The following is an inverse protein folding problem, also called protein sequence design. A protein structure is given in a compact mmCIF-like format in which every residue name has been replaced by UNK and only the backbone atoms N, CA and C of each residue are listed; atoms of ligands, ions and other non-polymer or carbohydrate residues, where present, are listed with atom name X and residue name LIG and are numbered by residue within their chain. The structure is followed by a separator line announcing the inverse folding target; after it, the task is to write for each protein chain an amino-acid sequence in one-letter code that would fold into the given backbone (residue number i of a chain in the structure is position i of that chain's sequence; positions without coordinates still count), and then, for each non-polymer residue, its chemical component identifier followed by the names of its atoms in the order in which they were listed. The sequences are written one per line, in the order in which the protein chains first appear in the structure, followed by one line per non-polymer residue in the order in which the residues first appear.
data_IF_618898874931
#
_entry.id   IF_618898874931
#
_cell.length_a   1.000
_cell.length_b   1.000
_cell.length_c   1.000
_cell.angle_alpha   90.00
_cell.angle_beta   90.00
_cell.angle_gamma   90.00
#
_symmetry.space_group_name_H-M   'P 1'
#
loop_
_entity.id
_entity.type
_entity.pdbx_description
1 polymer ?
#
# COMPACT_ATOMS: atom_id res chain seq x y z
N UNK A 1 56.77 40.72 5.22
CA UNK A 1 55.69 39.72 5.24
C UNK A 1 55.16 39.14 6.64
N UNK A 2 54.38 39.79 6.51
CA UNK A 2 53.87 39.42 8.42
C UNK A 2 53.17 38.22 8.14
N UNK A 3 52.57 37.30 8.58
CA UNK A 3 52.03 35.71 8.36
C UNK A 3 50.84 35.99 9.59
N UNK A 4 49.79 36.34 8.86
CA UNK A 4 48.91 36.33 9.47
C UNK A 4 47.81 34.95 9.92
N UNK A 5 48.08 34.10 11.12
CA UNK A 5 47.35 33.11 11.45
C UNK A 5 46.23 32.98 11.23
N UNK A 6 45.44 32.00 10.45
CA UNK A 6 44.24 31.90 9.99
C UNK A 6 43.71 31.92 11.17
N UNK A 7 42.11 32.39 10.93
CA UNK A 7 41.26 32.16 12.24
C UNK A 7 40.89 30.84 12.31
N UNK A 8 41.18 30.40 13.49
CA UNK A 8 40.50 29.16 13.81
C UNK A 8 39.17 28.25 13.80
N UNK A 9 38.85 27.17 13.77
CA UNK A 9 37.99 26.68 12.90
C UNK A 9 37.27 26.24 14.24
N UNK A 10 35.68 26.63 14.44
CA UNK A 10 34.74 26.54 15.27
C UNK A 10 34.95 24.93 15.77
N UNK A 11 35.14 23.99 14.97
CA UNK A 11 35.00 22.42 14.93
C UNK A 11 36.19 22.55 15.90
N UNK A 12 37.48 22.82 16.02
CA UNK A 12 38.81 22.56 16.83
C UNK A 12 38.65 22.91 18.43
N UNK A 13 37.46 23.33 18.73
CA UNK A 13 37.02 23.05 20.58
C UNK A 13 37.53 21.64 20.92
N UNK A 14 38.22 21.46 22.07
CA UNK A 14 37.94 20.42 22.77
C UNK A 14 36.67 20.30 23.53
N UNK A 15 36.23 19.03 23.41
CA UNK A 15 34.80 18.72 23.91
C UNK A 15 35.48 18.74 25.68
N UNK A 16 34.55 20.19 26.14
CA UNK A 16 34.73 20.28 27.46
C UNK A 16 33.24 19.28 27.79
N UNK A 17 33.82 17.71 28.19
CA UNK A 17 32.37 17.13 29.02
C UNK A 17 31.67 17.92 30.07
N UNK A 18 30.13 17.90 29.69
CA UNK A 18 29.18 18.34 30.53
C UNK A 18 29.71 17.68 32.00
N UNK A 19 29.77 18.28 33.04
CA UNK A 19 29.74 17.59 34.36
C UNK A 19 28.51 16.56 34.77
N UNK A 20 28.46 15.79 35.25
CA UNK A 20 27.30 14.54 35.63
C UNK A 20 25.97 15.34 36.10
N UNK A 21 25.37 15.14 35.65
CA UNK A 21 23.79 15.78 36.57
C UNK A 21 24.03 15.29 38.17
N UNK A 22 24.08 16.15 38.88
CA UNK A 22 24.11 16.96 40.27
C UNK A 22 22.55 15.51 40.67
N UNK A 23 22.99 14.42 41.01
CA UNK A 23 22.17 13.44 41.24
C UNK A 23 21.21 13.66 43.34
N UNK A 24 21.75 15.47 43.65
CA UNK A 24 21.34 15.10 44.92
C UNK A 24 20.12 15.60 45.20
N UNK A 25 19.46 15.85 44.17
CA UNK A 25 17.82 16.38 44.26
C UNK A 25 17.17 15.27 43.86
N UNK A 26 16.82 14.33 44.75
CA UNK A 26 16.07 13.42 44.78
C UNK A 26 14.60 13.83 46.17
N UNK A 27 13.82 14.42 45.25
CA UNK A 27 12.62 14.92 46.04
C UNK A 27 11.97 13.50 46.23
N UNK A 28 11.34 13.18 47.53
CA UNK A 28 10.47 12.30 47.89
C UNK A 28 9.40 11.74 46.52
N UNK A 29 10.08 10.53 46.32
CA UNK A 29 9.05 9.56 45.13
C UNK A 29 7.74 10.17 45.20
N UNK A 30 6.92 10.74 44.25
CA UNK A 30 5.68 10.59 43.69
C UNK A 30 5.65 9.29 43.37
N UNK A 31 5.27 8.37 44.21
CA UNK A 31 4.13 6.87 43.51
C UNK A 31 3.28 7.52 42.89
N UNK A 32 3.41 6.82 41.56
CA UNK A 32 1.95 7.38 40.71
C UNK A 32 0.94 6.22 41.10
N UNK A 33 -0.09 6.91 41.85
CA UNK A 33 -1.16 6.18 42.13
C UNK A 33 -1.56 5.07 41.07
N UNK A 34 -1.87 4.28 41.30
CA UNK A 34 -2.78 3.18 40.29
C UNK A 34 -4.08 3.97 40.16
N UNK A 35 -4.63 4.14 38.94
CA UNK A 35 -6.39 4.70 39.37
C UNK A 35 -6.88 3.29 39.42
N UNK A 36 -7.80 3.49 40.97
CA UNK A 36 -8.55 2.34 41.39
C UNK A 36 -9.75 1.95 40.12
N UNK A 37 -9.40 0.41 39.81
CA UNK A 37 -10.29 -0.27 39.04
C UNK A 37 -11.62 0.08 39.49
N UNK A 38 -12.30 0.61 38.75
CA UNK A 38 -13.52 0.58 38.88
C UNK A 38 -14.95 1.83 38.84
N UNK A 39 -14.23 2.64 37.49
CA UNK A 39 -15.25 3.87 37.15
C UNK A 39 -15.51 3.34 36.06
N UNK A 40 -16.48 2.84 35.26
CA UNK A 40 -17.56 2.90 34.48
C UNK A 40 -17.15 3.79 33.53
N UNK A 41 -16.54 4.35 32.23
CA UNK A 41 -16.86 5.51 31.44
C UNK A 41 -18.25 6.00 31.24
N UNK A 42 -18.41 7.33 31.09
CA UNK A 42 -19.85 7.67 30.60
C UNK A 42 -20.08 6.94 29.07
N UNK A 43 -20.68 6.86 28.99
CA UNK A 43 -21.81 6.19 27.40
C UNK A 43 -21.25 7.08 26.76
N UNK A 44 -20.81 7.83 25.99
CA UNK A 44 -21.12 8.54 25.32
C UNK A 44 -22.18 7.89 24.33
N UNK A 45 -23.32 8.51 24.13
CA UNK A 45 -24.79 9.35 23.39
C UNK A 45 -24.86 7.87 22.43
N UNK A 46 -25.89 7.14 22.91
CA UNK A 46 -27.17 6.21 21.71
C UNK A 46 -26.78 7.23 20.74
N UNK A 47 -26.49 6.47 19.10
CA UNK A 47 -27.28 6.89 18.25
C UNK A 47 -29.06 7.59 18.54
N UNK A 48 -29.35 8.90 17.97
CA UNK A 48 -30.65 9.45 18.10
C UNK A 48 -31.75 8.20 17.24
N UNK A 49 -32.72 7.61 17.88
CA UNK A 49 -33.60 6.77 16.92
C UNK A 49 -34.88 7.92 16.77
N UNK A 50 -34.73 8.12 15.59
CA UNK A 50 -37.04 8.82 14.75
C UNK A 50 -36.56 10.16 14.60
N UNK A 51 -36.56 10.31 13.32
CA UNK A 51 -37.60 11.46 12.96
C UNK A 51 -38.04 10.97 11.36
N UNK A 52 -39.64 11.11 11.48
CA UNK A 52 -40.27 10.43 10.04
C UNK A 52 -40.10 11.85 8.96
N UNK A 53 -39.07 11.44 8.26
CA UNK A 53 -39.03 11.96 6.56
C UNK A 53 -40.41 12.02 5.67
N UNK A 54 -40.93 13.37 5.49
CA UNK A 54 -42.29 13.03 4.97
C UNK A 54 -41.72 13.22 3.52
N UNK A 55 -42.94 12.28 2.33
CA UNK A 55 -43.00 12.19 0.95
C UNK A 55 -42.92 12.91 0.22
N UNK A 56 -41.84 13.22 -0.80
CA UNK A 56 -42.22 14.49 -1.71
C UNK A 56 -41.40 14.20 -2.90
N UNK A 57 -42.16 13.93 -4.28
CA UNK A 57 -41.90 14.82 -5.46
C UNK A 57 -40.84 14.09 -6.55
N UNK A 58 -40.61 13.04 -7.49
CA UNK A 58 -39.35 12.89 -7.89
C UNK A 58 -39.84 13.65 -9.64
N UNK A 59 -38.88 14.49 -10.13
CA UNK A 59 -39.31 15.05 -11.44
C UNK A 59 -39.69 14.39 -12.67
N UNK A 60 -40.06 15.10 -13.67
CA UNK A 60 -40.70 14.82 -14.91
C UNK A 60 -39.83 14.68 -16.10
N UNK A 61 -39.52 14.04 -16.74
CA UNK A 61 -39.14 14.47 -18.14
C UNK A 61 -40.24 14.01 -19.33
N UNK A 62 -40.84 15.61 -19.75
CA UNK A 62 -41.11 15.95 -21.29
C UNK A 62 -41.83 14.78 -21.99
N UNK A 63 -42.95 15.29 -22.88
CA UNK A 63 -43.74 15.51 -24.23
C UNK A 63 -43.36 15.01 -25.28
N UNK A 64 -43.28 14.16 -26.37
CA UNK A 64 -43.52 14.35 -27.49
C UNK A 64 -45.01 13.29 -28.15
N UNK A 65 -45.41 13.60 -29.36
CA UNK A 65 -47.03 13.00 -29.56
C UNK A 65 -46.90 12.53 -31.02
N UNK A 66 -48.50 12.58 -30.88
CA UNK A 66 -49.63 11.94 -32.06
C UNK A 66 -49.50 10.29 -32.55
N UNK A 67 -50.67 10.04 -32.46
CA UNK A 67 -51.00 9.23 -33.36
C UNK A 67 -52.05 7.88 -33.17
N UNK A 68 -53.35 7.91 -33.57
CA UNK A 68 -54.06 7.31 -33.85
C UNK A 68 -54.91 5.87 -33.44
N UNK A 69 -56.23 6.05 -32.90
CA UNK A 69 -57.06 4.82 -32.64
C UNK A 69 -57.36 4.10 -34.88
N UNK A 70 -58.29 3.35 -34.74
CA UNK A 70 -59.46 2.78 -33.79
C UNK A 70 -59.54 1.09 -33.81
N UNK A 71 -60.23 0.46 -32.36
CA UNK A 71 -61.39 -0.61 -32.61
C UNK A 71 -61.13 -1.81 -33.47
N UNK A 72 -61.42 -2.97 -32.57
CA UNK A 72 -61.98 -4.16 -33.87
C UNK A 72 -61.96 -5.52 -32.80
N UNK A 73 -63.08 -5.99 -31.87
CA UNK A 73 -63.72 -7.06 -32.12
C UNK A 73 -64.40 -7.51 -32.99
N UNK A 74 -64.49 -8.73 -33.12
CA UNK A 74 -65.22 -9.61 -32.33
C UNK A 74 -64.61 -11.59 -33.52
N UNK A 75 -64.95 -12.44 -32.75
CA UNK A 75 -65.77 -13.32 -32.68
C UNK A 75 -64.75 -15.19 -32.72
N UNK A 76 -65.55 -15.77 -31.93
CA UNK A 76 -65.50 -17.18 -31.93
C UNK A 76 -65.87 -18.22 -33.27
N UNK A 77 -66.07 -19.21 -33.71
CA UNK A 77 -66.39 -20.41 -33.38
C UNK A 77 -65.57 -21.81 -33.51
N UNK A 78 -66.05 -22.90 -33.91
CA UNK A 78 -67.01 -23.87 -32.78
C UNK A 78 -66.94 -25.10 -32.42
N UNK A 79 -67.32 -25.77 -31.45
CA UNK A 79 -67.23 -27.14 -30.58
C UNK A 79 -67.55 -28.34 -32.12
N UNK A 80 -66.21 -29.73 -32.39
CA UNK A 80 -67.05 -30.78 -32.70
C UNK A 80 -66.40 -31.93 -32.17
N UNK A 81 -67.00 -32.54 -31.83
CA UNK A 81 -66.51 -33.83 -31.55
C UNK A 81 -66.51 -34.98 -33.25
N UNK A 82 -66.88 -35.91 -32.91
CA UNK A 82 -65.63 -37.28 -33.16
C UNK A 82 -65.46 -38.06 -34.27
N UNK A 83 -64.64 -38.63 -34.64
CA UNK A 83 -65.14 -40.37 -35.47
C UNK A 83 -64.00 -41.58 -34.72
N UNK A 84 -64.00 -42.45 -33.94
CA UNK A 84 -64.15 -43.52 -33.41
C UNK A 84 -63.21 -44.22 -35.08
N UNK A 85 -61.70 -45.12 -35.05
CA UNK A 85 -62.03 -46.05 -36.05
C UNK A 85 -60.44 -46.00 -36.44
N UNK A 86 -59.99 -47.50 -36.45
CA UNK A 86 -59.21 -48.49 -37.13
C UNK A 86 -57.42 -48.20 -36.40
N UNK A 87 -57.56 -49.82 -36.62
CA UNK A 87 -56.13 -50.22 -35.76
C UNK A 87 -54.98 -50.27 -36.92
N UNK A 88 -53.91 -50.35 -36.44
CA UNK A 88 -52.19 -50.70 -36.85
C UNK A 88 -51.32 -50.00 -37.50
N UNK A 89 -50.21 -49.95 -37.07
CA UNK A 89 -49.13 -49.24 -37.93
C UNK A 89 -48.29 -48.96 -37.12
N UNK A 90 -47.14 -49.45 -37.13
CA UNK A 90 -46.08 -48.91 -36.84
C UNK A 90 -44.68 -48.26 -37.45
N UNK A 91 -45.18 -47.32 -37.31
CA UNK A 91 -44.34 -45.86 -37.81
C UNK A 91 -42.73 -45.60 -37.27
N UNK A 92 -42.26 -45.73 -38.70
CA UNK A 92 -41.14 -46.08 -39.02
C UNK A 92 -40.22 -44.62 -38.46
N UNK A 93 -39.33 -44.98 -37.62
CA UNK A 93 -38.35 -43.82 -37.28
C UNK A 93 -37.47 -42.88 -38.36
N UNK A 94 -37.67 -41.95 -38.41
CA UNK A 94 -37.34 -41.06 -39.15
C UNK A 94 -35.71 -40.33 -39.03
N UNK A 95 -35.11 -40.07 -40.11
CA UNK A 95 -33.82 -39.88 -39.85
C UNK A 95 -33.43 -39.34 -38.30
N UNK A 96 -32.54 -39.88 -37.45
CA UNK A 96 -31.74 -38.93 -36.55
C UNK A 96 -30.88 -37.86 -36.73
N UNK A 97 -31.52 -36.58 -36.75
CA UNK A 97 -30.80 -35.44 -37.48
C UNK A 97 -29.46 -35.51 -36.65
N UNK A 98 -28.10 -35.94 -36.79
CA UNK A 98 -27.06 -35.42 -36.12
C UNK A 98 -26.71 -34.22 -36.08
N UNK A 99 -27.00 -33.85 -34.43
CA UNK A 99 -26.70 -32.90 -34.11
C UNK A 99 -25.37 -32.48 -33.77
N UNK A 100 -24.50 -31.45 -34.84
CA UNK A 100 -23.62 -31.09 -34.54
C UNK A 100 -23.23 -29.98 -33.29
N UNK A 101 -24.35 -30.15 -32.54
CA UNK A 101 -24.74 -28.86 -31.27
C UNK A 101 -23.93 -29.42 -30.23
N UNK A 102 -23.37 -30.99 -29.93
CA UNK A 102 -22.53 -31.37 -28.97
C UNK A 102 -21.26 -31.03 -29.49
N UNK A 103 -20.58 -31.26 -30.78
CA UNK A 103 -19.34 -30.40 -31.39
C UNK A 103 -19.19 -29.11 -31.05
N UNK A 104 -20.53 -28.20 -31.38
CA UNK A 104 -20.10 -26.62 -31.65
C UNK A 104 -19.73 -26.31 -29.92
N UNK A 105 -20.65 -27.08 -29.04
CA UNK A 105 -20.31 -26.86 -27.84
C UNK A 105 -19.69 -27.23 -27.07
N UNK A 106 -18.43 -28.52 -27.66
CA UNK A 106 -17.45 -28.53 -27.11
C UNK A 106 -16.58 -27.74 -27.70
N UNK A 107 -16.56 -27.58 -28.79
CA UNK A 107 -15.22 -26.23 -29.54
C UNK A 107 -15.34 -24.99 -28.57
N UNK A 108 -16.81 -24.15 -28.49
CA UNK A 108 -16.59 -23.58 -27.27
C UNK A 108 -16.53 -23.32 -26.05
N UNK A 109 -16.57 -24.79 -25.44
CA UNK A 109 -16.16 -25.15 -24.49
C UNK A 109 -14.45 -25.03 -24.04
N UNK A 110 -13.83 -25.55 -25.16
CA UNK A 110 -12.67 -25.43 -25.48
C UNK A 110 -11.72 -24.39 -25.94
N UNK A 111 -12.39 -23.31 -26.46
CA UNK A 111 -12.53 -22.00 -26.63
C UNK A 111 -12.07 -21.16 -25.35
N UNK A 112 -13.41 -21.04 -24.51
CA UNK A 112 -13.58 -20.71 -23.07
C UNK A 112 -12.16 -21.02 -22.53
N UNK A 113 -12.19 -22.54 -22.37
CA UNK A 113 -10.85 -22.66 -21.43
C UNK A 113 -9.43 -22.31 -22.20
N UNK A 114 -9.26 -22.34 -23.27
CA UNK A 114 -7.71 -21.61 -23.54
C UNK A 114 -7.82 -20.48 -23.30
N UNK A 115 -9.09 -19.70 -24.08
CA UNK A 115 -8.94 -18.51 -23.51
C UNK A 115 -8.64 -17.75 -21.69
N UNK A 116 -9.08 -18.79 -21.54
CA UNK A 116 -9.13 -18.53 -19.81
C UNK A 116 -7.87 -18.46 -19.17
N UNK A 117 -7.04 -20.00 -19.96
CA UNK A 117 -5.70 -20.23 -19.24
C UNK A 117 -4.77 -19.39 -20.01
N UNK A 118 -4.42 -18.63 -21.30
CA UNK A 118 -4.04 -17.70 -22.04
C UNK A 118 -4.09 -16.60 -21.39
N UNK A 119 -5.35 -16.41 -20.71
CA UNK A 119 -5.60 -14.83 -19.88
C UNK A 119 -4.71 -14.57 -18.86
N UNK A 120 -4.52 -15.83 -18.07
CA UNK A 120 -4.15 -16.44 -16.88
C UNK A 120 -2.79 -16.35 -17.19
N UNK A 121 -1.96 -16.82 -18.22
CA UNK A 121 -0.71 -16.52 -18.56
C UNK A 121 -0.39 -15.47 -19.16
N UNK A 122 -1.36 -14.44 -19.67
CA UNK A 122 -0.72 -13.04 -20.43
C UNK A 122 -1.18 -12.31 -19.33
N UNK A 123 -1.59 -12.17 -17.76
CA UNK A 123 -1.65 -11.97 -16.77
C UNK A 123 -0.69 -11.98 -15.96
N UNK A 124 -0.12 -13.38 -15.99
CA UNK A 124 1.27 -13.59 -15.05
C UNK A 124 2.53 -13.26 -15.69
N UNK A 125 2.35 -13.27 -17.07
CA UNK A 125 3.67 -12.26 -18.20
C UNK A 125 3.71 -11.06 -18.40
N UNK A 126 2.29 -10.42 -17.81
CA UNK A 126 2.16 -9.01 -17.42
C UNK A 126 2.62 -8.81 -16.24
N UNK A 127 2.01 -9.44 -14.83
CA UNK A 127 2.51 -8.73 -14.01
C UNK A 127 3.89 -8.98 -13.96
N UNK A 128 4.63 -10.27 -14.38
CA UNK A 128 6.48 -9.98 -14.03
C UNK A 128 7.06 -9.02 -15.35
N UNK A 129 6.49 -8.57 -16.23
CA UNK A 129 7.34 -7.75 -17.35
C UNK A 129 6.87 -6.28 -16.70
N UNK A 130 5.67 -5.97 -16.09
CA UNK A 130 5.63 -5.28 -15.22
C UNK A 130 6.04 -4.84 -14.01
N UNK A 131 6.47 -5.94 -13.09
CA UNK A 131 7.17 -5.80 -11.79
C UNK A 131 8.77 -4.65 -11.87
N UNK A 132 9.23 -5.51 -13.34
CA UNK A 132 10.63 -5.33 -13.40
C UNK A 132 10.59 -3.32 -13.99
N UNK A 133 9.66 -2.99 -14.28
CA UNK A 133 9.26 -1.55 -14.62
C UNK A 133 8.09 -0.64 -13.31
N UNK A 134 7.18 -1.22 -12.84
CA UNK A 134 6.63 -0.55 -11.32
C UNK A 134 7.41 -0.88 -10.10
N UNK A 135 8.29 -1.41 -10.12
CA UNK A 135 9.53 -1.38 -8.36
C UNK A 135 10.31 0.04 -8.71
N UNK A 136 10.45 0.62 -9.82
CA UNK A 136 11.05 1.53 -10.15
C UNK A 136 9.48 2.84 -9.81
N UNK A 137 8.78 2.68 -10.22
CA UNK A 137 7.62 4.28 -10.64
C UNK A 137 6.93 4.23 -9.45
N UNK A 138 7.07 2.93 -8.50
CA UNK A 138 5.66 2.92 -7.24
C UNK A 138 6.14 3.49 -5.85
N UNK A 139 7.39 3.35 -5.65
CA UNK A 139 8.24 3.23 -4.47
C UNK A 139 9.20 4.19 -4.51
N UNK A 140 8.40 6.04 -4.28
CA UNK A 140 9.60 6.75 -2.84
C UNK A 140 10.27 7.12 -3.64
N UNK A 141 10.74 8.33 -3.83
CA UNK A 141 11.91 9.17 -3.91
C UNK A 141 13.68 8.40 -4.57
N UNK A 142 13.69 9.27 -5.12
CA UNK A 142 15.53 8.82 -5.96
C UNK A 142 15.79 7.57 -6.09
N UNK A 143 17.05 7.77 -7.06
CA UNK A 143 17.58 6.16 -7.17
C UNK A 143 18.51 5.84 -5.75
N UNK A 144 17.88 4.67 -5.58
CA UNK A 144 18.49 3.91 -4.43
C UNK A 144 20.11 4.23 -4.56
N UNK A 145 20.80 4.67 -3.17
CA UNK A 145 22.05 4.74 -3.14
C UNK A 145 23.28 3.57 -2.60
N UNK A 146 24.26 3.39 -2.61
CA UNK A 146 24.47 2.10 -2.23
C UNK A 146 25.98 2.90 -1.38
N UNK A 147 25.62 2.45 0.02
CA UNK A 147 26.58 3.03 1.35
C UNK A 147 27.27 2.07 1.76
N UNK A 148 28.48 2.27 2.58
CA UNK A 148 29.06 1.52 3.52
C UNK A 148 28.73 1.93 4.95
N UNK A 149 29.16 0.82 5.63
CA UNK A 149 28.42 0.96 7.37
C UNK A 149 29.08 2.38 7.80
N UNK A 150 28.84 3.14 8.54
CA UNK A 150 29.63 4.15 9.23
C UNK A 150 29.80 5.79 8.22
N UNK A 151 30.00 5.28 6.83
CA UNK A 151 30.19 6.34 6.30
C UNK A 151 29.11 7.13 5.75
N UNK A 152 29.49 8.69 5.17
CA UNK A 152 28.42 9.72 5.42
C UNK A 152 28.20 9.39 3.83
N UNK A 153 26.73 9.65 3.88
CA UNK A 153 26.12 9.40 2.47
C UNK A 153 24.71 10.42 2.22
N UNK A 154 24.28 11.19 0.90
CA UNK A 154 23.41 11.58 0.43
C UNK A 154 22.33 11.05 -0.34
N UNK A 155 21.32 11.30 -0.08
CA UNK A 155 20.11 10.76 -0.58
C UNK A 155 18.68 12.10 -0.40
N UNK A 156 18.70 12.18 -1.43
CA UNK A 156 17.40 13.39 -1.93
C UNK A 156 17.04 14.22 -0.95
N UNK A 157 18.27 15.32 -0.99
CA UNK A 157 18.18 16.44 -0.31
C UNK A 157 18.40 15.99 1.27
N UNK A 158 18.67 14.85 1.63
CA UNK A 158 19.20 14.45 2.99
C UNK A 158 21.32 14.50 3.25
N UNK A 159 21.65 14.78 3.54
CA UNK A 159 23.20 14.13 4.26
C UNK A 159 22.91 13.55 5.83
N UNK A 160 23.56 12.06 5.59
CA UNK A 160 23.43 11.19 6.81
C UNK A 160 25.00 11.62 6.89
N UNK A 161 25.02 11.82 8.33
CA UNK A 161 26.22 11.88 8.93
C UNK A 161 27.16 10.59 9.32
N UNK A 162 28.39 10.75 8.90
CA UNK A 162 29.42 9.23 9.37
C UNK A 162 28.98 9.00 10.81
N UNK A 163 29.43 7.96 11.44
CA UNK A 163 29.41 7.12 12.43
C UNK A 163 27.78 6.46 12.93
N UNK A 164 27.14 6.49 11.94
CA UNK A 164 25.52 5.21 12.26
C UNK A 164 26.70 3.98 12.12
N UNK A 165 25.84 2.61 13.02
CA UNK A 165 26.32 1.26 12.83
C UNK A 165 25.13 0.70 12.95
N UNK A 166 25.42 -0.45 12.42
CA UNK A 166 24.51 -1.47 12.83
C UNK A 166 24.33 -1.61 14.04
N UNK A 167 23.45 -1.93 14.84
CA UNK A 167 22.56 -2.65 16.32
C UNK A 167 21.97 -3.71 16.04
N UNK A 168 22.26 -4.40 17.30
CA UNK A 168 21.24 -5.64 17.75
C UNK A 168 20.44 -5.17 19.13
N UNK A 169 19.22 -5.51 18.56
CA UNK A 169 18.32 -4.75 19.68
C UNK A 169 17.99 -6.53 20.66
N UNK A 170 17.53 -6.39 22.08
CA UNK A 170 17.42 -7.20 22.92
C UNK A 170 16.62 -8.27 22.49
N UNK A 171 15.56 -7.80 21.76
CA UNK A 171 14.57 -9.14 21.30
C UNK A 171 14.95 -9.88 19.98
N UNK A 172 16.29 -9.72 18.90
CA UNK A 172 16.74 -10.28 18.20
C UNK A 172 16.61 -9.31 16.90
N UNK A 173 16.05 -8.20 16.85
CA UNK A 173 15.73 -7.17 15.78
C UNK A 173 16.90 -6.39 15.49
N UNK A 174 17.06 -6.41 14.44
CA UNK A 174 18.18 -5.41 13.75
C UNK A 174 17.86 -3.99 14.44
N UNK A 175 18.76 -3.01 14.10
CA UNK A 175 18.93 -1.56 13.99
C UNK A 175 19.56 -0.99 13.19
N UNK A 176 19.85 0.54 13.57
CA UNK A 176 20.83 1.65 12.68
C UNK A 176 20.89 2.33 13.75
N UNK A 177 21.83 2.50 14.56
CA UNK A 177 22.15 3.47 15.55
C UNK A 177 23.00 4.42 14.96
N UNK A 178 22.70 5.88 15.66
CA UNK A 178 23.86 6.87 15.27
C UNK A 178 23.26 7.55 14.40
N UNK A 179 22.15 7.11 13.88
CA UNK A 179 21.71 7.84 12.49
C UNK A 179 21.41 9.05 12.65
N UNK A 180 22.14 10.16 12.18
CA UNK A 180 21.63 11.55 12.07
C UNK A 180 21.48 11.91 10.86
N UNK A 181 20.59 12.12 10.11
CA UNK A 181 20.61 13.27 9.02
C UNK A 181 20.03 14.65 8.92
N UNK A 182 20.74 15.38 7.79
CA UNK A 182 20.89 17.06 7.73
C UNK A 182 19.89 17.59 6.45
N UNK A 183 18.55 18.02 6.11
CA UNK A 183 18.36 18.59 4.94
C UNK A 183 19.03 19.95 4.68
N UNK A 184 19.58 19.15 3.12
CA UNK A 184 20.24 20.47 2.02
C UNK A 184 19.26 21.14 1.38
N UNK A 185 17.80 20.64 0.88
CA UNK A 185 17.30 21.21 0.30
C UNK A 185 15.45 21.34 1.25
N UNK A 186 14.63 22.38 0.20
CA UNK A 186 13.40 22.44 0.84
C UNK A 186 12.42 20.88 0.29
N UNK A 187 11.42 20.39 0.75
CA UNK A 187 10.24 19.57 1.03
C UNK A 187 9.61 20.11 -0.55
N UNK A 188 9.09 19.50 -1.53
CA UNK A 188 8.26 19.73 -2.56
C UNK A 188 7.56 20.90 -2.35
N UNK A 189 6.80 20.98 -0.86
CA UNK A 189 5.95 21.88 -0.51
C UNK A 189 6.40 23.04 0.27
N UNK A 190 7.45 23.78 0.28
CA UNK A 190 8.48 24.53 1.22
C UNK A 190 8.38 23.95 2.51
N UNK A 191 8.20 22.83 2.94
CA UNK A 191 8.18 22.40 4.22
C UNK A 191 9.10 21.39 3.92
N UNK A 192 9.44 21.53 5.60
CA UNK A 192 10.89 20.62 5.91
C UNK A 192 10.72 19.20 5.42
N UNK A 193 12.08 18.45 5.13
CA UNK A 193 11.74 17.18 4.63
C UNK A 193 11.44 16.19 5.42
N UNK A 194 10.10 15.15 5.56
CA UNK A 194 9.94 13.98 6.49
C UNK A 194 10.86 12.83 5.95
N UNK A 195 11.88 12.77 7.02
CA UNK A 195 12.51 11.68 6.51
C UNK A 195 12.53 9.61 6.99
N UNK A 196 11.89 9.34 5.66
CA UNK A 196 11.73 7.90 5.87
C UNK A 196 13.02 7.25 4.78
N UNK A 197 14.19 6.99 5.46
CA UNK A 197 14.88 6.37 4.96
C UNK A 197 14.55 4.76 5.10
N UNK A 198 14.63 3.44 3.98
CA UNK A 198 15.04 2.40 3.77
C UNK A 198 16.27 1.40 3.83
N UNK A 199 16.78 1.27 4.65
CA UNK A 199 18.31 0.32 4.28
C UNK A 199 17.90 -1.08 3.76
N UNK A 200 18.25 -1.54 2.62
CA UNK A 200 18.00 -2.78 1.92
C UNK A 200 19.58 -3.24 2.12
N UNK A 201 19.57 -5.01 3.11
CA UNK A 201 21.03 -5.40 2.80
C UNK A 201 20.47 -6.66 1.56
N UNK A 202 21.63 -6.53 1.20
CA UNK A 202 21.72 -7.83 -0.04
C UNK A 202 22.81 -8.50 0.11
N UNK A 203 22.90 -10.13 -0.19
CA UNK A 203 23.55 -11.29 -0.58
C UNK A 203 23.55 -11.25 -2.37
N UNK A 204 24.67 -10.98 -2.31
CA UNK A 204 24.17 -10.61 -4.08
C UNK A 204 23.63 -10.13 -4.54
N UNK A 205 22.47 -10.35 -5.50
CA UNK A 205 21.09 -9.89 -5.95
C UNK A 205 20.13 -9.95 -5.38
N UNK A 206 19.83 -10.95 -4.06
CA UNK A 206 18.70 -10.90 -3.40
C UNK A 206 18.43 -10.21 -2.10
N UNK A 207 17.79 -9.58 -1.77
CA UNK A 207 17.34 -8.19 -0.63
C UNK A 207 17.06 -9.47 0.99
N UNK A 208 17.91 -9.48 1.73
CA UNK A 208 17.79 -10.38 2.55
C UNK A 208 17.41 -9.68 4.41
N UNK A 209 17.40 -8.64 4.34
CA UNK A 209 16.77 -7.91 5.46
C UNK A 209 16.81 -6.26 4.97
N UNK A 210 15.88 -5.90 5.48
CA UNK A 210 15.27 -4.37 5.76
C UNK A 210 15.20 -4.06 7.14
N UNK A 211 15.76 -2.41 7.07
CA UNK A 211 15.49 -1.44 8.24
C UNK A 211 15.23 -0.77 7.53
N UNK A 212 13.64 0.15 8.37
CA UNK A 212 13.19 1.23 8.20
C UNK A 212 13.36 2.20 9.09
N UNK A 213 13.96 3.61 8.88
CA UNK A 213 14.29 4.74 9.68
C UNK A 213 13.70 5.40 9.30
N UNK A 214 12.83 6.33 10.64
CA UNK A 214 11.91 7.77 10.15
C UNK A 214 12.32 8.21 11.55
N UNK A 215 12.56 9.89 10.91
CA UNK A 215 12.78 10.93 11.45
C UNK A 215 11.41 11.73 11.67
N UNK A 216 12.43 12.98 12.38
CA UNK A 216 10.83 14.03 12.35
C UNK A 216 11.21 14.78 11.20
N UNK A 217 10.67 16.04 10.94
CA UNK A 217 10.47 16.86 9.63
C UNK A 217 11.25 17.85 9.92
N UNK A 218 12.58 18.06 8.79
CA UNK A 218 13.66 18.74 9.17
C UNK A 218 13.40 20.34 8.36
N UNK A 219 14.17 21.02 8.74
CA UNK A 219 14.18 22.23 7.24
C UNK A 219 15.77 22.19 7.17
N UNK A 220 15.82 22.97 6.12
CA UNK A 220 17.33 23.34 5.43
C UNK A 220 17.85 23.59 6.36
N UNK A 221 19.44 22.75 6.74
CA UNK A 221 20.47 23.16 7.23
C UNK A 221 20.23 22.23 8.80
N UNK A 222 19.07 21.99 9.24
CA UNK A 222 18.42 21.41 10.75
C UNK A 222 18.97 19.34 10.17
N UNK A 223 19.10 18.99 11.28
CA UNK A 223 19.80 18.10 11.72
C UNK A 223 18.54 17.03 12.50
N UNK A 224 18.02 15.77 12.39
CA UNK A 224 17.04 14.81 13.44
C UNK A 224 17.98 14.22 13.27
N UNK A 225 17.82 13.21 14.58
CA UNK A 225 18.19 11.30 14.82
C UNK A 225 17.63 11.01 14.03
N UNK A 226 17.37 9.76 13.64
CA UNK A 226 16.40 8.75 12.86
C UNK A 226 16.11 7.84 14.27
N UNK A 227 15.18 7.11 13.98
CA UNK A 227 14.73 6.38 15.01
C UNK A 227 14.27 4.94 13.80
N UNK A 228 15.32 3.90 14.00
CA UNK A 228 15.60 2.92 13.21
C UNK A 228 14.73 0.97 13.99
N UNK A 229 14.06 1.02 13.04
CA UNK A 229 13.39 -0.61 13.16
C UNK A 229 13.29 -1.50 12.24
N UNK A 230 13.27 -2.93 12.60
CA UNK A 230 13.55 -3.72 12.11
C UNK A 230 12.78 -4.68 12.35
N UNK A 231 11.29 -5.62 11.87
CA UNK A 231 11.11 -7.08 12.95
C UNK A 231 11.81 -8.12 12.09
N UNK A 232 12.76 -7.97 11.68
CA UNK A 232 14.07 -9.42 11.21
C UNK A 232 14.82 -8.84 11.58
N UNK A 233 15.83 -9.93 12.47
CA UNK A 233 16.88 -9.80 12.15
C UNK A 233 17.84 -10.02 10.85
N UNK A 234 18.77 -8.95 10.85
CA UNK A 234 19.76 -8.63 9.80
C UNK A 234 20.53 -9.95 9.14
N UNK A 235 21.17 -10.68 8.76
CA UNK A 235 22.32 -11.67 8.55
C UNK A 235 23.35 -11.34 8.34
N UNK A 236 24.23 -11.66 9.04
CA UNK A 236 25.57 -11.33 8.38
C UNK A 236 26.60 -11.32 7.59
N UNK A 237 25.72 -12.09 6.64
CA UNK A 237 26.14 -12.52 5.20
C UNK A 237 26.00 -11.56 3.95
N UNK A 238 25.34 -10.22 4.04
CA UNK A 238 25.11 -9.15 3.36
C UNK A 238 26.26 -8.74 2.90
N UNK A 239 26.32 -8.56 1.67
CA UNK A 239 27.52 -7.64 0.93
C UNK A 239 27.22 -6.51 0.99
N UNK A 240 26.44 -5.80 0.26
CA UNK A 240 25.81 -4.56 -0.22
C UNK A 240 24.60 -3.92 0.65
N UNK A 241 24.60 -2.69 1.07
CA UNK A 241 23.49 -1.78 1.66
C UNK A 241 23.51 -0.97 0.36
N UNK A 242 21.83 -1.05 0.46
CA UNK A 242 20.84 0.04 -0.54
C UNK A 242 20.27 1.07 0.33
N UNK A 243 20.12 1.80 0.00
CA UNK A 243 19.21 3.43 0.46
C UNK A 243 18.34 4.01 0.09
N UNK A 244 17.14 3.93 0.43
CA UNK A 244 16.23 4.57 -0.72
C UNK A 244 15.18 5.41 0.46
N UNK A 245 13.99 5.71 0.03
CA UNK A 245 13.11 6.19 1.40
C UNK A 245 12.00 7.02 0.39
N UNK A 246 10.94 7.15 1.15
CA UNK A 246 9.67 8.41 0.55
C UNK A 246 9.83 9.59 1.26
N UNK A 247 9.46 10.88 0.45
CA UNK A 247 9.31 12.36 1.25
C UNK A 247 7.88 12.75 0.98
#
# INVERSE_FOLDING_TARGET
MSDEKPPESPWDRPYQGDPPPDTSYRGPEQVPQQPPYGQQPPAYGAPPQGQPHPYGQQPHPQQNPYGGQPTGYPQQPPYGQPPYGAPGGYAYGGPVKKSNTTRNVLLIVLGVVILFFAGCAALVIGLVAGVDNAVEEGITGGDPVVVEEGEAFSFDGLDADQGWSMGRENVGGSTIKGLRVTATEEGPLGSGISSVLIFRFYAGSENIAEITCSGNQVGVGESSRMDCFSADAVPRGYDEIRVGGYF
#
